data_IF_846932089623
#
_entry.id   IF_846932089623
#
_cell.length_a   1.000
_cell.length_b   1.000
_cell.length_c   1.000
_cell.angle_alpha   90.00
_cell.angle_beta   90.00
_cell.angle_gamma   90.00
#
_symmetry.space_group_name_H-M   'P 1'
#
loop_
_entity.id
_entity.type
_entity.pdbx_description
1 polymer ?
#
# COMPACT_ATOMS: atom_id res chain seq x y z
N UNK A 1 30.09 31.81 -16.68
CA UNK A 1 28.62 31.84 -15.97
C UNK A 1 27.57 31.07 -17.20
N UNK A 2 27.71 29.85 -16.73
CA UNK A 2 26.60 29.25 -17.51
C UNK A 2 25.36 29.48 -16.23
N UNK A 3 24.32 29.81 -17.16
CA UNK A 3 23.18 30.34 -16.82
C UNK A 3 22.07 28.62 -16.32
N UNK A 4 21.40 28.94 -14.99
CA UNK A 4 20.70 27.88 -14.51
C UNK A 4 18.98 28.18 -15.41
N UNK A 5 18.50 26.91 -15.96
CA UNK A 5 17.05 26.98 -16.89
C UNK A 5 16.79 26.51 -15.52
N UNK A 6 15.79 27.06 -15.26
CA UNK A 6 14.29 26.70 -14.19
C UNK A 6 13.74 26.17 -14.62
N UNK A 7 13.51 24.46 -15.08
CA UNK A 7 12.42 23.45 -15.30
C UNK A 7 11.43 24.24 -13.82
N UNK A 8 10.66 24.71 -13.67
CA UNK A 8 8.95 24.61 -13.40
C UNK A 8 8.40 22.99 -13.83
N UNK A 9 8.51 22.81 -13.32
CA UNK A 9 7.66 21.11 -14.21
C UNK A 9 6.34 21.67 -13.28
N UNK A 10 4.94 21.83 -14.34
CA UNK A 10 3.67 21.65 -13.59
C UNK A 10 3.88 20.44 -13.61
N UNK A 11 3.00 20.13 -13.07
CA UNK A 11 2.46 18.97 -12.27
C UNK A 11 1.39 18.75 -13.14
N UNK A 12 1.27 17.75 -14.04
CA UNK A 12 0.13 17.47 -14.89
C UNK A 12 -0.92 16.62 -14.12
N UNK A 13 -2.14 17.26 -13.78
CA UNK A 13 -3.32 16.76 -13.24
C UNK A 13 -3.87 16.28 -14.54
N UNK A 14 -3.19 14.76 -14.10
CA UNK A 14 -4.24 13.68 -14.51
C UNK A 14 -5.49 13.53 -14.08
N UNK A 15 -6.60 13.94 -14.56
CA UNK A 15 -7.71 13.71 -14.12
C UNK A 15 -8.29 12.33 -14.60
N UNK A 16 -7.85 10.99 -14.22
CA UNK A 16 -8.15 9.92 -14.56
C UNK A 16 -9.31 9.32 -13.61
N UNK A 17 -9.83 9.77 -12.72
CA UNK A 17 -10.92 9.70 -11.59
C UNK A 17 -12.13 8.60 -12.16
N UNK A 18 -12.44 7.59 -11.50
CA UNK A 18 -13.11 6.91 -12.35
C UNK A 18 -14.88 7.56 -12.20
N UNK A 19 -15.68 7.23 -13.39
CA UNK A 19 -16.60 8.03 -13.85
C UNK A 19 -18.22 7.91 -12.70
N UNK A 20 -18.75 9.21 -13.28
CA UNK A 20 -20.14 9.08 -11.80
C UNK A 20 -20.61 7.72 -12.75
N UNK A 21 -21.65 7.43 -12.03
CA UNK A 21 -22.66 6.17 -12.17
C UNK A 21 -21.88 4.34 -11.99
N UNK A 22 -20.76 4.40 -11.50
CA UNK A 22 -19.78 3.26 -10.78
C UNK A 22 -20.43 2.94 -9.68
N UNK A 23 -20.88 1.61 -8.83
CA UNK A 23 -20.83 1.37 -7.89
C UNK A 23 -19.87 1.43 -6.81
N UNK A 24 -19.03 2.47 -7.05
CA UNK A 24 -17.83 2.69 -5.84
C UNK A 24 -18.25 3.43 -4.52
N UNK A 25 -18.01 2.62 -3.55
CA UNK A 25 -18.16 2.88 -1.82
C UNK A 25 -16.86 3.49 -1.42
N UNK A 26 -17.22 4.83 -0.58
CA UNK A 26 -16.20 5.13 0.02
C UNK A 26 -16.34 4.82 2.11
N UNK A 27 -15.77 3.37 2.05
CA UNK A 27 -16.01 3.30 3.18
C UNK A 27 -15.14 3.73 4.58
N UNK A 28 -15.48 3.81 5.48
CA UNK A 28 -14.57 4.46 6.86
C UNK A 28 -14.59 3.10 7.86
N UNK A 29 -13.56 2.68 7.62
CA UNK A 29 -13.03 1.20 8.55
C UNK A 29 -12.30 1.12 9.62
N UNK A 30 -12.48 1.05 10.56
CA UNK A 30 -12.18 1.24 12.24
C UNK A 30 -11.13 0.42 12.30
N UNK A 31 -10.02 0.90 12.59
CA UNK A 31 -8.23 0.45 12.79
C UNK A 31 -8.21 0.49 14.50
N UNK A 32 -8.11 -0.36 15.19
CA UNK A 32 -8.36 -0.65 16.40
C UNK A 32 -6.61 -0.42 16.96
N UNK A 33 -5.42 -0.90 16.43
CA UNK A 33 -4.28 -1.06 15.85
C UNK A 33 -3.92 0.35 15.60
N UNK A 34 -4.64 0.88 14.97
CA UNK A 34 -4.12 2.68 14.47
C UNK A 34 -4.95 3.59 15.34
N UNK A 35 -6.15 3.46 15.96
CA UNK A 35 -6.90 4.18 17.29
C UNK A 35 -7.78 5.32 16.28
N UNK A 36 -7.60 5.00 15.03
CA UNK A 36 -8.74 5.87 13.94
C UNK A 36 -9.80 4.85 13.02
N UNK A 37 -10.44 5.58 12.58
CA UNK A 37 -10.77 4.70 11.33
C UNK A 37 -9.89 5.21 9.76
N UNK A 38 -10.17 4.12 9.07
CA UNK A 38 -9.01 4.31 7.90
C UNK A 38 -10.10 4.18 6.26
N UNK A 39 -10.17 5.43 6.27
CA UNK A 39 -10.69 5.33 4.51
C UNK A 39 -10.38 4.35 3.45
N UNK A 40 -11.19 3.28 3.17
CA UNK A 40 -11.11 2.35 1.94
C UNK A 40 -11.88 2.65 0.89
N UNK A 41 -11.73 2.99 -0.61
CA UNK A 41 -12.55 3.24 -1.62
C UNK A 41 -12.51 1.99 -2.23
N UNK A 42 -13.86 1.26 -2.51
CA UNK A 42 -14.22 0.13 -2.52
C UNK A 42 -15.33 -0.01 -3.72
N UNK A 43 -15.28 -0.99 -4.72
CA UNK A 43 -16.54 -1.33 -5.73
C UNK A 43 -16.36 -3.03 -5.51
N UNK A 44 -17.42 -3.56 -5.08
CA UNK A 44 -17.55 -5.08 -4.94
C UNK A 44 -17.65 -5.96 -6.07
N UNK A 45 -17.39 -7.19 -5.92
CA UNK A 45 -17.48 -8.06 -7.28
C UNK A 45 -18.10 -9.26 -6.48
N UNK A 46 -19.56 -8.48 -6.39
CA UNK A 46 -20.49 -9.64 -5.52
C UNK A 46 -19.88 -10.62 -4.38
N UNK A 47 -21.07 -11.20 -3.96
CA UNK A 47 -20.84 -12.20 -2.81
C UNK A 47 -19.69 -13.08 -2.72
N UNK A 48 -18.71 -13.25 -1.86
CA UNK A 48 -17.79 -14.02 -1.87
C UNK A 48 -16.88 -14.05 -2.92
N UNK A 49 -16.74 -12.87 -3.77
CA UNK A 49 -15.66 -12.40 -4.64
C UNK A 49 -14.29 -12.14 -3.71
N UNK A 50 -13.24 -13.10 -4.63
CA UNK A 50 -11.81 -12.37 -4.29
C UNK A 50 -11.91 -10.73 -4.45
N UNK A 51 -10.71 -10.98 -3.67
CA UNK A 51 -10.34 -8.96 -3.36
C UNK A 51 -9.28 -8.64 -4.08
N UNK A 52 -8.66 -7.28 -4.43
CA UNK A 52 -7.67 -7.15 -5.81
C UNK A 52 -7.29 -5.66 -4.19
N UNK A 53 -6.04 -5.50 -3.49
CA UNK A 53 -5.63 -4.21 -2.95
C UNK A 53 -4.78 -3.84 -3.96
N UNK A 54 -5.21 -2.61 -4.14
CA UNK A 54 -4.29 -1.56 -4.98
C UNK A 54 -3.84 -0.44 -4.05
N UNK A 55 -2.82 -0.85 -3.86
CA UNK A 55 -1.90 0.11 -2.91
C UNK A 55 -0.93 1.15 -3.43
N UNK A 56 -1.07 2.14 -3.01
CA UNK A 56 -0.59 3.49 -3.49
C UNK A 56 0.66 3.70 -3.02
N UNK A 57 1.40 4.58 -3.75
CA UNK A 57 2.57 4.91 -3.94
C UNK A 57 3.35 5.59 -2.63
N UNK A 58 4.41 5.91 -2.29
CA UNK A 58 5.37 6.95 -1.70
C UNK A 58 4.38 8.05 -1.13
N UNK A 59 3.92 8.64 -1.77
CA UNK A 59 2.79 9.97 -1.34
C UNK A 59 1.42 9.74 -1.52
N UNK A 60 0.98 9.07 -0.88
CA UNK A 60 -0.16 8.75 -0.46
C UNK A 60 -1.39 9.96 0.03
N UNK A 61 -2.03 10.04 -0.39
CA UNK A 61 -2.72 11.41 -0.07
C UNK A 61 -3.90 10.63 1.06
N UNK A 62 -4.45 11.60 1.72
CA UNK A 62 -5.55 11.03 3.12
C UNK A 62 -6.75 11.52 2.62
N UNK A 63 -7.25 11.66 1.12
CA UNK A 63 -8.56 11.86 0.33
C UNK A 63 -8.95 11.34 -0.41
N UNK A 64 -8.16 10.52 -1.46
CA UNK A 64 -8.18 9.22 -2.49
C UNK A 64 -6.53 8.62 -3.01
N UNK A 65 -7.32 7.56 -3.00
CA UNK A 65 -5.83 6.59 -3.52
C UNK A 65 -5.61 7.08 -4.89
N UNK A 66 -3.93 6.57 -5.07
CA UNK A 66 -3.46 7.42 -6.22
C UNK A 66 -4.10 6.62 -7.47
N UNK A 67 -4.45 5.70 -7.29
CA UNK A 67 -5.05 4.56 -8.35
C UNK A 67 -6.39 5.10 -9.10
N UNK A 68 -6.98 5.62 -8.03
CA UNK A 68 -8.38 6.26 -7.98
C UNK A 68 -7.92 7.86 -9.16
N UNK A 69 -7.36 8.17 -8.48
CA UNK A 69 -6.77 9.87 -9.31
C UNK A 69 -6.65 9.29 -10.63
N UNK A 70 -5.37 8.42 -10.94
CA UNK A 70 -4.76 8.81 -12.02
C UNK A 70 -5.10 7.66 -12.78
N UNK A 71 -6.46 6.49 -12.74
CA UNK A 71 -6.49 5.17 -13.43
C UNK A 71 -7.96 5.41 -13.04
N UNK A 72 -8.35 4.66 -14.34
CA UNK A 72 -9.98 3.94 -14.14
C UNK A 72 -10.35 2.45 -13.84
N UNK A 73 -9.27 2.67 -12.65
CA UNK A 73 -9.42 0.54 -12.02
C UNK A 73 -10.54 0.57 -11.85
N UNK A 74 -11.33 1.38 -11.20
CA UNK A 74 -12.97 0.67 -10.63
C UNK A 74 -13.85 1.04 -11.90
N UNK A 75 -13.46 1.16 -13.31
CA UNK A 75 -14.55 0.85 -14.24
C UNK A 75 -13.80 -0.13 -15.16
N UNK A 76 -12.35 -0.15 -15.11
CA UNK A 76 -11.32 -1.56 -15.25
C UNK A 76 -12.26 -3.03 -15.08
N UNK A 77 -12.18 -3.18 -13.50
CA UNK A 77 -13.08 -4.61 -13.01
C UNK A 77 -14.02 -4.35 -12.84
N UNK A 78 -14.96 -3.30 -13.29
CA UNK A 78 -16.53 -3.71 -13.44
C UNK A 78 -17.46 -5.02 -13.98
N UNK A 79 -17.87 -5.76 -12.56
CA UNK A 79 -18.65 -6.79 -13.49
C UNK A 79 -17.51 -8.02 -13.95
N UNK A 80 -15.79 -7.87 -13.44
CA UNK A 80 -14.94 -8.47 -13.42
C UNK A 80 -15.35 -10.19 -12.20
N UNK A 81 -16.06 -9.85 -11.32
CA UNK A 81 -16.28 -11.04 -10.22
C UNK A 81 -14.96 -10.68 -9.43
N UNK A 82 -14.46 -9.56 -8.93
CA UNK A 82 -13.15 -9.36 -8.32
C UNK A 82 -13.89 -8.13 -7.61
N UNK A 83 -13.95 -8.16 -6.06
CA UNK A 83 -13.51 -6.47 -5.56
C UNK A 83 -12.45 -6.47 -5.24
N UNK A 84 -12.33 -4.32 -5.56
CA UNK A 84 -11.40 -3.63 -5.17
C UNK A 84 -11.28 -3.13 -4.18
N UNK A 85 -10.29 -3.01 -3.46
CA UNK A 85 -10.20 -2.47 -2.61
C UNK A 85 -9.04 -1.24 -2.74
N UNK A 86 -9.01 -0.10 -2.43
CA UNK A 86 -7.80 0.73 -2.74
C UNK A 86 -7.88 1.57 -1.11
N UNK A 87 -7.30 1.13 -0.14
CA UNK A 87 -7.06 1.80 0.98
C UNK A 87 -6.20 3.46 0.87
N UNK A 88 -6.97 4.40 1.42
CA UNK A 88 -6.37 5.99 1.61
C UNK A 88 -5.67 6.16 2.73
N UNK A 89 -4.88 7.17 2.55
CA UNK A 89 -3.42 7.22 3.48
C UNK A 89 -2.31 6.46 3.63
N UNK A 90 -1.59 6.92 4.53
CA UNK A 90 -0.43 6.09 4.95
C UNK A 90 0.63 6.02 3.97
N UNK A 91 1.02 7.80 3.62
CA UNK A 91 2.05 8.62 3.29
C UNK A 91 3.40 7.98 3.67
N UNK A 92 4.56 7.51 2.87
CA UNK A 92 5.81 6.77 3.41
C UNK A 92 5.05 5.42 4.35
N UNK A 93 4.10 4.57 4.12
CA UNK A 93 4.00 3.87 5.27
C UNK A 93 4.93 2.46 5.34
N UNK A 94 5.00 2.27 3.96
CA UNK A 94 5.87 1.09 3.42
C UNK A 94 4.49 0.11 3.67
N UNK A 95 2.71 0.48 4.14
CA UNK A 95 2.35 -0.45 4.54
C UNK A 95 2.54 -1.74 5.64
N UNK A 96 3.77 -1.12 6.73
CA UNK A 96 4.20 -2.02 7.58
C UNK A 96 3.30 -1.49 9.05
N UNK A 97 3.57 -2.65 10.06
CA UNK A 97 3.79 -2.45 11.15
C UNK A 97 4.83 -1.44 11.75
N UNK A 98 4.65 -0.19 12.34
CA UNK A 98 6.19 0.91 12.25
C UNK A 98 6.58 0.45 13.74
N UNK A 99 7.62 0.32 14.68
CA UNK A 99 7.92 0.30 16.00
C UNK A 99 7.77 1.55 17.05
N UNK A 100 7.81 2.79 16.28
CA UNK A 100 7.59 4.04 16.70
C UNK A 100 6.75 4.47 16.07
N UNK A 101 5.47 5.63 16.61
CA UNK A 101 4.83 6.26 15.96
C UNK A 101 5.40 7.16 14.82
N UNK A 102 4.57 6.95 13.72
CA UNK A 102 4.87 8.30 12.62
C UNK A 102 5.06 9.39 12.77
N UNK A 103 5.87 10.12 12.79
CA UNK A 103 6.03 11.18 13.37
C UNK A 103 6.74 12.10 12.04
N UNK A 104 5.92 13.20 11.52
CA UNK A 104 6.35 13.83 10.15
C UNK A 104 5.95 15.31 10.33
N UNK A 105 5.75 15.69 9.30
CA UNK A 105 5.79 17.77 8.92
C UNK A 105 4.20 18.14 9.82
N UNK A 106 3.48 16.84 9.17
CA UNK A 106 2.11 17.44 9.49
C UNK A 106 1.79 16.68 11.40
N UNK A 107 2.77 15.84 12.31
CA UNK A 107 2.68 15.68 13.55
C UNK A 107 2.69 13.69 13.57
N UNK A 108 2.14 13.17 14.12
CA UNK A 108 2.42 11.75 14.46
C UNK A 108 1.08 11.34 14.32
N UNK A 109 0.97 9.95 13.95
CA UNK A 109 -0.05 9.53 13.68
C UNK A 109 0.63 7.41 13.83
N UNK A 110 0.00 6.94 14.59
CA UNK A 110 0.08 5.41 14.43
C UNK A 110 0.26 4.58 13.62
N UNK A 111 1.12 3.94 12.95
CA UNK A 111 1.58 3.24 11.66
C UNK A 111 0.99 2.02 11.73
N UNK A 112 0.09 0.77 11.78
CA UNK A 112 -0.14 -0.31 12.04
C UNK A 112 -0.82 -0.94 10.78
N UNK A 113 -0.51 -0.40 9.47
CA UNK A 113 -0.95 -0.65 8.13
C UNK A 113 -0.96 -2.41 7.99
N UNK A 114 0.23 -3.10 8.01
CA UNK A 114 0.03 -4.87 7.98
C UNK A 114 -1.17 -5.32 8.95
N UNK A 115 -1.07 -4.72 9.99
CA UNK A 115 -2.35 -5.26 10.97
C UNK A 115 -3.15 -4.54 9.81
N UNK A 116 -3.78 -3.55 9.29
CA UNK A 116 -4.88 -3.53 9.36
C UNK A 116 -5.03 -4.10 7.70
N UNK A 117 -4.25 -4.35 7.14
CA UNK A 117 -4.36 -5.02 5.50
C UNK A 117 -4.71 -6.12 5.67
N UNK A 118 -4.11 -7.23 7.13
CA UNK A 118 -4.01 -8.12 6.99
C UNK A 118 -4.91 -8.67 8.15
N UNK A 119 -5.61 -8.28 8.78
CA UNK A 119 -6.25 -8.57 10.05
C UNK A 119 -7.93 -7.84 10.07
N UNK A 120 -7.46 -6.43 9.80
CA UNK A 120 -8.64 -5.94 10.21
C UNK A 120 -9.63 -5.47 9.15
N UNK A 121 -9.08 -4.63 8.21
CA UNK A 121 -9.86 -4.78 6.89
C UNK A 121 -10.62 -6.17 5.94
N UNK A 122 -9.84 -6.99 6.27
CA UNK A 122 -10.03 -8.04 5.92
C UNK A 122 -11.73 -8.59 6.21
N UNK A 123 -11.27 -8.71 7.97
CA UNK A 123 -12.13 -8.97 8.35
C UNK A 123 -14.11 -8.27 8.06
N UNK A 124 -13.24 -6.95 8.34
CA UNK A 124 -14.67 -5.97 8.06
C UNK A 124 -15.36 -5.89 7.03
N UNK A 125 -14.49 -5.95 5.52
CA UNK A 125 -15.00 -6.51 4.14
C UNK A 125 -15.70 -7.96 4.24
N UNK A 126 -15.49 -8.78 4.49
CA UNK A 126 -15.92 -9.85 5.01
C UNK A 126 -17.65 -10.08 5.83
N UNK A 127 -17.63 -9.50 6.58
CA UNK A 127 -18.93 -9.26 7.75
C UNK A 127 -19.81 -8.31 7.14
N UNK A 128 -19.12 -7.11 6.76
CA UNK A 128 -20.09 -6.31 5.95
C UNK A 128 -20.03 -5.83 4.40
N UNK A 129 -19.68 -6.55 3.64
CA UNK A 129 -19.53 -6.44 2.26
C UNK A 129 -19.46 -7.87 1.50
N UNK A 130 -19.35 -9.07 2.47
CA UNK A 130 -19.28 -10.30 2.13
C UNK A 130 -18.18 -10.66 0.77
N UNK A 131 -17.15 -10.01 1.04
CA UNK A 131 -15.58 -10.03 0.71
C UNK A 131 -15.14 -11.15 0.94
N UNK A 132 -14.83 -11.83 -0.24
CA UNK A 132 -13.92 -13.09 0.70
C UNK A 132 -12.27 -13.13 1.25
N UNK A 133 -12.09 -13.32 2.75
CA UNK A 133 -10.85 -12.91 3.05
C UNK A 133 -9.53 -13.47 2.89
N UNK A 134 -9.53 -14.22 1.95
CA UNK A 134 -8.45 -15.12 1.65
C UNK A 134 -8.47 -15.46 -0.08
N UNK A 135 -7.18 -15.63 -0.74
CA UNK A 135 -6.81 -15.89 -1.84
C UNK A 135 -7.40 -14.32 -2.74
N UNK A 136 -7.11 -13.60 -2.23
CA UNK A 136 -6.89 -12.00 -2.82
C UNK A 136 -5.42 -11.94 -3.12
N UNK A 137 -5.48 -10.47 -4.25
CA UNK A 137 -4.47 -9.90 -4.75
C UNK A 137 -4.23 -9.00 -4.06
N UNK A 138 -2.63 -9.00 -3.80
CA UNK A 138 -2.10 -7.31 -3.16
C UNK A 138 -1.14 -6.82 -4.84
N UNK A 139 -1.25 -5.45 -5.15
CA UNK A 139 -0.75 -4.91 -6.15
C UNK A 139 -0.16 -3.72 -5.93
N UNK A 140 0.55 -3.54 -5.62
CA UNK A 140 1.50 -1.82 -5.64
C UNK A 140 2.36 -1.51 -6.44
N UNK A 141 2.32 -0.02 -6.32
CA UNK A 141 3.64 0.86 -7.56
C UNK A 141 4.83 1.74 -6.51
N UNK A 142 5.74 1.88 -6.50
CA UNK A 142 6.87 2.30 -5.89
C UNK A 142 7.11 1.90 -4.50
N UNK A 143 6.98 2.04 -3.01
CA UNK A 143 6.86 1.75 -2.17
C UNK A 143 6.19 0.99 -1.87
N UNK A 144 5.05 0.81 -2.40
CA UNK A 144 3.87 -0.27 -2.64
C UNK A 144 4.38 -1.74 -3.27
N UNK A 145 5.33 -1.69 -4.34
CA UNK A 145 5.82 -2.87 -4.81
C UNK A 145 6.37 -3.83 -3.76
N UNK A 146 7.38 -3.50 -2.95
CA UNK A 146 7.93 -4.12 -1.73
C UNK A 146 6.98 -4.97 -0.99
N UNK A 147 6.04 -3.79 -0.51
CA UNK A 147 4.71 -4.36 0.41
C UNK A 147 3.97 -5.25 -0.11
N UNK A 148 3.81 -5.28 -1.30
CA UNK A 148 2.53 -6.15 -1.57
C UNK A 148 3.75 -7.51 -1.85
N UNK A 149 4.52 -7.78 -2.30
CA UNK A 149 5.43 -8.78 -2.55
C UNK A 149 5.64 -9.16 -0.87
N UNK A 150 6.20 -8.43 0.33
CA UNK A 150 6.16 -8.97 1.52
C UNK A 150 5.00 -9.44 2.28
N UNK A 151 3.48 -8.89 2.07
CA UNK A 151 2.24 -9.15 2.29
C UNK A 151 2.23 -11.00 1.78
N UNK A 152 2.65 -11.16 0.76
CA UNK A 152 2.44 -12.11 0.45
C UNK A 152 3.08 -13.30 0.95
N UNK A 153 4.46 -13.01 1.07
CA UNK A 153 5.53 -13.83 1.69
C UNK A 153 4.79 -14.33 3.26
N UNK A 154 4.72 -13.41 4.15
CA UNK A 154 4.28 -13.28 5.33
C UNK A 154 2.52 -13.81 5.64
N UNK A 155 1.36 -13.79 4.47
CA UNK A 155 0.11 -14.23 4.75
C UNK A 155 -0.40 -14.81 3.86
N UNK A 156 0.19 -15.99 3.31
CA UNK A 156 0.27 -16.34 1.87
C UNK A 156 -1.49 -17.28 1.66
N UNK A 157 -1.89 -17.38 3.07
CA UNK A 157 -3.35 -17.96 2.48
C UNK A 157 -4.14 -16.91 2.11
N UNK A 158 -3.84 -15.80 2.62
CA UNK A 158 -4.86 -14.49 1.86
C UNK A 158 -4.15 -13.61 0.93
N UNK A 159 -2.89 -13.45 0.58
CA UNK A 159 -2.67 -12.67 -0.73
C UNK A 159 -1.74 -14.17 -1.63
N UNK A 160 -2.64 -14.75 -2.06
CA UNK A 160 -2.09 -15.76 -3.30
C UNK A 160 -1.09 -15.21 -4.77
N UNK A 161 -2.19 -13.73 -5.11
CA UNK A 161 -0.94 -13.42 -5.78
C UNK A 161 -0.64 -12.07 -5.06
N UNK A 162 0.46 -11.25 -5.94
CA UNK A 162 1.26 -9.93 -6.07
C UNK A 162 1.64 -9.14 -6.89
N UNK A 163 1.69 -8.44 -7.52
CA UNK A 163 2.04 -7.67 -8.44
C UNK A 163 2.80 -6.39 -7.79
N UNK A 164 3.94 -6.11 -8.38
CA UNK A 164 4.80 -4.89 -7.81
C UNK A 164 5.37 -3.91 -9.19
N UNK A 165 5.26 -3.05 -9.35
CA UNK A 165 5.04 -1.72 -10.29
C UNK A 165 6.16 -0.95 -10.09
N UNK A 166 7.42 -1.04 -10.38
CA UNK A 166 8.56 -0.11 -9.99
C UNK A 166 8.64 0.01 -8.68
N UNK A 167 8.91 -1.21 -7.66
CA UNK A 167 8.72 -1.35 -6.57
C UNK A 167 10.01 -1.68 -6.11
N UNK A 168 10.64 -0.83 -4.53
CA UNK A 168 11.82 -0.74 -3.86
C UNK A 168 12.06 -2.85 -3.45
N UNK A 169 12.81 -3.23 -4.36
CA UNK A 169 12.72 -5.14 -4.36
C UNK A 169 13.98 -5.12 -3.53
N UNK A 170 14.67 -4.30 -2.95
CA UNK A 170 15.76 -4.79 -1.94
C UNK A 170 16.25 -3.75 -0.76
N UNK A 171 15.23 -3.28 -0.50
CA UNK A 171 15.22 -2.54 0.66
C UNK A 171 15.99 -2.32 1.73
N UNK A 172 16.89 -3.81 1.69
CA UNK A 172 18.08 -3.79 3.03
C UNK A 172 19.30 -3.79 2.90
N UNK A 173 19.40 -4.11 1.14
CA UNK A 173 20.58 -3.90 0.31
C UNK A 173 21.38 -2.65 0.70
N UNK A 174 22.83 -2.52 0.78
CA UNK A 174 23.54 -1.16 0.25
C UNK A 174 23.32 -0.07 0.60
N UNK A 175 22.80 0.57 -0.07
CA UNK A 175 22.53 2.20 0.24
C UNK A 175 20.72 2.24 0.40
N UNK A 176 20.38 0.85 -0.25
CA UNK A 176 18.90 1.44 -0.09
C UNK A 176 18.19 2.09 0.98
N UNK A 177 18.60 1.45 2.54
CA UNK A 177 17.91 1.92 3.66
C UNK A 177 17.86 2.92 3.82
N UNK A 178 19.15 3.74 3.03
CA UNK A 178 19.46 5.28 3.14
C UNK A 178 18.35 6.14 2.07
N UNK A 179 18.21 5.62 0.98
CA UNK A 179 17.28 6.17 0.09
C UNK A 179 16.07 6.35 0.55
N UNK A 180 15.78 4.68 0.84
CA UNK A 180 14.23 5.01 1.96
C UNK A 180 13.84 6.28 2.70
N UNK A 181 14.90 6.43 3.60
CA UNK A 181 15.15 7.09 4.40
C UNK A 181 14.98 9.08 3.74
N UNK A 182 15.57 9.09 3.21
CA UNK A 182 15.67 10.12 1.95
C UNK A 182 13.89 10.47 1.25
N UNK A 183 13.63 9.58 0.95
CA UNK A 183 12.46 9.23 0.50
C UNK A 183 11.34 9.86 1.49
N UNK A 184 11.30 9.07 2.65
CA UNK A 184 9.89 9.25 3.76
C UNK A 184 10.52 10.43 3.99
N UNK A 185 11.66 11.27 4.31
CA UNK A 185 11.69 12.62 4.69
C UNK A 185 11.46 13.44 3.59
N UNK A 186 11.39 13.17 1.88
CA UNK A 186 10.49 14.47 1.48
C UNK A 186 9.40 13.93 1.17
N UNK A 187 8.68 12.94 1.34
CA UNK A 187 7.79 12.59 1.71
C UNK A 187 6.85 12.63 3.04
N UNK A 188 7.08 13.66 3.32
CA UNK A 188 6.05 14.11 4.63
C UNK A 188 7.15 14.39 6.09
N UNK A 189 8.61 13.64 5.87
CA UNK A 189 9.67 14.32 6.88
C UNK A 189 9.56 12.77 7.72
N UNK A 190 8.96 11.63 7.22
CA UNK A 190 9.36 10.73 8.37
C UNK A 190 10.50 10.04 8.58
N UNK A 191 10.84 9.28 9.35
CA UNK A 191 12.51 8.85 9.12
C UNK A 191 12.10 6.90 9.38
N UNK A 192 12.82 6.33 8.48
CA UNK A 192 13.14 4.97 8.36
C UNK A 192 13.49 4.20 9.98
N UNK A 193 13.95 5.22 10.73
CA UNK A 193 14.40 4.58 11.90
C UNK A 193 13.33 4.41 12.88
N UNK A 194 12.03 5.21 12.51
CA UNK A 194 10.49 4.95 13.42
C UNK A 194 9.99 3.91 12.70
N UNK A 195 10.09 3.37 11.32
CA UNK A 195 9.78 2.31 10.92
C UNK A 195 9.89 0.91 11.14
N UNK A 196 11.67 0.85 10.87
CA UNK A 196 12.03 -0.80 10.98
C UNK A 196 13.32 -0.65 12.17
N UNK A 197 13.87 0.70 12.37
CA UNK A 197 15.01 0.48 13.20
C UNK A 197 15.61 1.05 12.67
N UNK A 198 17.31 1.02 13.12
CA UNK A 198 18.10 0.94 12.45
C UNK A 198 18.53 0.40 11.21
N UNK A 199 19.47 0.00 10.35
CA UNK A 199 19.62 -0.73 9.28
C UNK A 199 20.33 -1.76 9.55
N UNK A 200 20.75 -2.17 10.43
CA UNK A 200 20.88 -3.43 11.32
C UNK A 200 19.90 -4.14 11.34
N UNK A 201 18.77 -3.66 11.98
CA UNK A 201 17.42 -4.29 12.16
C UNK A 201 17.04 -5.43 11.54
N UNK A 202 16.48 -6.83 11.63
CA UNK A 202 16.27 -7.50 11.20
C UNK A 202 14.71 -7.30 10.76
N UNK A 203 14.57 -6.51 10.93
CA UNK A 203 13.42 -5.57 10.48
C UNK A 203 12.99 -5.11 8.78
N UNK A 204 14.29 -4.79 8.44
CA UNK A 204 14.95 -4.42 7.08
C UNK A 204 14.69 -5.68 6.40
N UNK A 205 15.43 -6.53 6.55
CA UNK A 205 15.48 -7.83 6.08
C UNK A 205 14.13 -8.98 5.77
N UNK A 206 13.55 -8.69 6.97
CA UNK A 206 11.70 -9.55 6.97
C UNK A 206 11.07 -8.15 6.23
N UNK A 207 11.12 -7.25 5.42
CA UNK A 207 10.50 -6.84 4.89
C UNK A 207 11.08 -6.31 2.88
N UNK A 208 12.41 -7.17 2.86
CA UNK A 208 12.77 -7.20 1.79
C UNK A 208 12.28 -8.11 0.85
N UNK A 209 11.99 -7.96 -0.12
CA UNK A 209 11.31 -9.12 -1.07
C UNK A 209 12.26 -9.91 -1.52
N UNK A 210 13.10 -9.69 -2.17
CA UNK A 210 14.52 -10.15 -2.25
C UNK A 210 15.16 -11.71 -1.43
N UNK A 211 15.50 -11.07 -0.47
CA UNK A 211 15.61 -11.79 0.96
C UNK A 211 14.18 -13.31 1.13
N UNK A 212 12.83 -12.46 0.95
CA UNK A 212 11.76 -12.77 1.12
C UNK A 212 11.79 -14.02 0.04
N UNK A 213 12.15 -14.51 -1.30
CA UNK A 213 12.59 -14.91 -2.47
C UNK A 213 12.03 -16.45 -1.89
N UNK A 214 12.95 -17.16 -1.07
CA UNK A 214 12.68 -18.44 -0.97
C UNK A 214 11.02 -18.70 -0.29
N UNK A 215 10.11 -18.07 0.47
CA UNK A 215 9.25 -17.61 1.20
C UNK A 215 8.28 -17.69 -0.29
N UNK A 216 8.38 -16.94 -0.75
CA UNK A 216 7.24 -16.94 -2.19
C UNK A 216 7.60 -18.10 -2.75
N UNK A 217 8.64 -18.45 -3.16
CA UNK A 217 8.49 -19.72 -3.75
C UNK A 217 7.57 -20.71 -3.50
N UNK A 218 8.15 -21.32 -2.14
CA UNK A 218 7.80 -22.08 -0.98
C UNK A 218 6.12 -21.94 -1.07
N UNK A 219 5.48 -20.65 -0.94
CA UNK A 219 3.90 -20.33 -0.68
C UNK A 219 3.12 -20.37 -2.22
N UNK A 220 3.82 -20.79 -3.47
CA UNK A 220 3.94 -20.72 -4.84
C UNK A 220 3.22 -19.24 -5.01
N UNK A 221 3.59 -18.61 -4.54
CA UNK A 221 2.65 -17.19 -5.06
C UNK A 221 2.81 -16.77 -6.47
N UNK A 222 1.90 -16.05 -6.95
CA UNK A 222 1.96 -15.77 -8.78
C UNK A 222 2.03 -14.29 -8.04
N UNK A 223 2.95 -13.84 -9.17
CA UNK A 223 3.69 -12.54 -9.56
C UNK A 223 3.49 -11.99 -10.75
#
# INVERSE_FOLDING_TARGET
MPGLVSLAGETATAGAFSRPGLPVEYLDVPSAAMGKTIRVQFQSGGANSPNVWLLDGLRAQDDFNGWDINTQAFEWYLDSGLSISMPVGGQSSFYSDWYKPACGKAGCTTYKWETFLTQEAPAWLSANKQVKPTGSAAIGLSMAGSAALTLAAWHPAQFIYAGSMSGFLNPSEGWWPGLINISMGDAGGYKSNDMWGPSSDPAWQRNDPMVQIPRLVANNTRL
#
